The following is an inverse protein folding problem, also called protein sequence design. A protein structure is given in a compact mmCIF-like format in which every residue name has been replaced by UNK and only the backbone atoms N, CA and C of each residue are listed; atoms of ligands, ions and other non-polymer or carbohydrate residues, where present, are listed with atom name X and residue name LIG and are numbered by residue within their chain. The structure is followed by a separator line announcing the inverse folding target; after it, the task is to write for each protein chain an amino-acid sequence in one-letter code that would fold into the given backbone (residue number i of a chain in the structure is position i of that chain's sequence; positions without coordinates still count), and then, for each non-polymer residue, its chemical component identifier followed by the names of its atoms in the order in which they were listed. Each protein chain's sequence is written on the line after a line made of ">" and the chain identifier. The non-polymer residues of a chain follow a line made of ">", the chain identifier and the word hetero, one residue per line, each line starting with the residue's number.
data_IF_184779967969
#
_entry.id   IF_184779967969
#
_cell.length_a   1.000
_cell.length_b   1.000
_cell.length_c   1.000
_cell.angle_alpha   90.00
_cell.angle_beta   90.00
_cell.angle_gamma   90.00
#
_symmetry.space_group_name_H-M   'P 1'
#
loop_
_entity.id
_entity.type
_entity.pdbx_description
1 polymer ?
#
# COMPACT_ATOMS: atom_id res chain seq x y z
N UNK A 1 -5.51 -5.57 8.69
CA UNK A 1 -5.34 -4.42 8.68
C UNK A 1 -4.94 -3.83 6.78
N UNK A 2 -5.37 -2.74 6.89
CA UNK A 2 -5.45 -1.99 5.35
C UNK A 2 -3.88 -2.62 4.32
N UNK A 3 -4.05 -3.07 2.92
CA UNK A 3 -2.86 -2.60 2.30
C UNK A 3 -2.17 -1.67 2.18
N UNK A 4 -0.96 -1.38 1.57
CA UNK A 4 -0.37 -0.37 1.02
C UNK A 4 0.00 -0.95 -0.80
N UNK A 5 -1.07 -0.32 -1.65
CA UNK A 5 -1.44 -0.47 -3.06
C UNK A 5 -0.90 0.70 -3.81
N UNK A 6 0.57 0.54 -4.56
CA UNK A 6 0.94 1.23 -5.95
C UNK A 6 -0.58 1.24 -6.97
N UNK A 7 -0.75 2.53 -7.36
CA UNK A 7 -1.81 2.55 -8.24
C UNK A 7 -0.96 3.61 -9.46
N UNK A 8 -1.40 3.15 -10.93
CA UNK A 8 -0.91 4.59 -11.98
C UNK A 8 -1.69 5.64 -12.39
N UNK A 9 -1.36 6.31 -12.06
CA UNK A 9 -2.01 7.90 -13.02
C UNK A 9 -1.38 8.24 -13.96
N UNK A 10 -1.67 7.87 -14.56
CA UNK A 10 -1.43 8.66 -16.34
C UNK A 10 -1.47 10.35 -16.64
N UNK A 11 -2.20 10.99 -15.73
CA UNK A 11 -2.19 12.65 -15.21
C UNK A 11 -0.73 13.05 -14.60
N UNK A 12 0.05 11.88 -13.66
CA UNK A 12 0.92 12.24 -13.10
C UNK A 12 2.29 12.21 -13.98
N UNK A 13 2.96 13.37 -13.49
CA UNK A 13 4.50 13.47 -14.39
C UNK A 13 5.50 13.47 -13.13
N UNK A 14 5.39 13.48 -12.03
CA UNK A 14 6.48 13.60 -11.34
C UNK A 14 6.38 12.50 -9.87
N UNK A 15 7.30 12.39 -9.31
CA UNK A 15 7.38 12.11 -8.12
C UNK A 15 7.84 12.83 -6.55
N UNK A 16 7.46 14.02 -7.15
CA UNK A 16 7.51 15.26 -5.89
C UNK A 16 7.23 15.35 -4.73
N UNK A 17 5.74 14.49 -4.82
CA UNK A 17 5.11 14.40 -3.31
C UNK A 17 5.69 13.64 -2.77
N UNK A 18 6.45 12.60 -3.22
CA UNK A 18 7.39 11.64 -2.21
C UNK A 18 8.39 12.20 -1.54
N UNK A 19 8.72 13.61 -2.45
CA UNK A 19 10.07 13.91 -1.65
C UNK A 19 9.68 14.70 -0.02
N UNK A 20 8.48 15.31 -0.21
CA UNK A 20 7.75 15.75 1.16
C UNK A 20 7.62 15.13 2.12
N UNK A 21 6.58 13.90 1.68
CA UNK A 21 5.74 12.86 2.20
C UNK A 21 6.48 11.56 2.46
N UNK A 22 7.15 11.33 3.06
CA UNK A 22 7.95 9.95 3.63
C UNK A 22 7.93 8.72 4.01
N UNK A 23 6.36 8.89 5.03
CA UNK A 23 5.86 7.63 5.84
C UNK A 23 4.23 7.48 4.95
N UNK A 24 4.27 6.43 4.75
CA UNK A 24 2.65 5.94 4.33
C UNK A 24 2.50 4.88 4.81
N UNK A 25 1.34 5.16 5.86
CA UNK A 25 0.94 4.10 6.87
C UNK A 25 -0.92 3.79 6.39
N UNK A 26 -1.00 2.71 6.27
CA UNK A 26 -2.58 2.18 5.52
C UNK A 26 -3.14 2.30 7.13
N UNK A 27 -4.86 2.21 6.90
CA UNK A 27 -5.69 1.53 8.68
C UNK A 27 -5.62 0.15 9.16
N UNK A 28 -5.31 0.83 10.45
CA UNK A 28 -5.16 -0.52 11.43
C UNK A 28 -6.45 -1.24 11.00
N UNK A 29 -6.49 -2.53 11.18
CA UNK A 29 -8.16 -3.04 12.01
C UNK A 29 -8.47 -3.20 12.83
N UNK A 30 -9.71 -2.97 13.51
CA UNK A 30 -10.33 -2.81 14.52
C UNK A 30 -10.02 -4.27 15.22
N UNK A 31 -10.24 -4.41 16.88
CA UNK A 31 -9.84 -5.31 17.64
C UNK A 31 -11.38 -6.01 17.60
N UNK A 32 -11.21 -7.78 17.43
CA UNK A 32 -12.55 -8.51 17.93
C UNK A 32 -13.35 -7.68 19.12
N UNK A 33 -14.84 -7.52 19.43
CA UNK A 33 -15.88 -7.75 20.31
C UNK A 33 -16.14 -8.69 21.12
N UNK A 34 -16.71 -9.03 22.04
CA UNK A 34 -17.29 -9.67 22.76
C UNK A 34 -18.65 -10.58 22.27
N UNK A 35 -19.42 -11.46 22.32
CA UNK A 35 -20.28 -12.24 21.62
C UNK A 35 -19.96 -12.34 20.18
N UNK A 36 -18.66 -13.20 19.87
CA UNK A 36 -18.29 -13.54 18.76
C UNK A 36 -18.02 -12.79 17.48
N UNK A 37 -17.74 -11.41 17.99
CA UNK A 37 -17.95 -10.23 16.30
C UNK A 37 -16.20 -10.38 16.40
N UNK A 38 -16.46 -10.62 15.10
CA UNK A 38 -15.01 -9.71 14.51
C UNK A 38 -15.03 -7.94 14.68
N UNK A 39 -14.04 -7.87 14.49
CA UNK A 39 -13.49 -6.26 14.58
C UNK A 39 -13.48 -6.14 12.11
N UNK A 40 -13.34 -4.92 12.42
CA UNK A 40 -13.52 -4.35 11.16
C UNK A 40 -11.93 -4.44 10.63
N UNK A 41 -12.36 -4.80 9.24
CA UNK A 41 -10.91 -4.33 8.39
C UNK A 41 -10.03 -3.09 8.27
N UNK A 42 -9.26 -2.55 8.57
CA UNK A 42 -8.44 -1.42 7.88
C UNK A 42 -8.27 -1.25 6.68
N UNK A 43 -8.71 0.20 6.52
CA UNK A 43 -9.03 0.84 5.27
C UNK A 43 -7.54 1.01 4.17
N UNK A 44 -7.09 0.56 3.32
CA UNK A 44 -6.42 0.18 2.23
C UNK A 44 -5.42 1.44 2.15
N UNK A 45 -4.23 1.97 1.68
CA UNK A 45 -3.74 3.35 1.11
C UNK A 45 -3.80 3.01 0.07
N UNK A 46 -3.99 3.79 -0.93
CA UNK A 46 -3.67 3.60 -2.64
C UNK A 46 -2.95 5.01 -2.50
N UNK A 47 -1.66 4.64 -3.27
CA UNK A 47 -0.28 5.50 -3.74
C UNK A 47 -0.49 5.69 -4.81
N UNK A 48 -0.95 6.72 -5.45
CA UNK A 48 -0.49 6.91 -6.92
C UNK A 48 0.52 7.36 -7.49
N UNK A 49 1.05 6.77 -9.01
CA UNK A 49 2.66 6.79 -9.15
C UNK A 49 2.24 7.13 -10.85
N UNK A 50 2.99 8.39 -11.36
CA UNK A 50 3.42 8.09 -13.11
C UNK A 50 3.62 6.67 -13.54
N UNK A 51 3.16 6.79 -14.66
CA UNK A 51 3.21 5.02 -15.41
C UNK A 51 5.29 5.04 -15.68
N UNK A 52 5.18 3.84 -15.82
CA UNK A 52 6.78 3.42 -15.71
C UNK A 52 7.54 3.78 -14.86
N UNK A 53 6.67 4.26 -13.90
CA UNK A 53 7.59 3.87 -12.04
C UNK A 53 8.09 2.59 -12.08
N UNK A 54 9.16 2.33 -11.44
CA UNK A 54 10.00 1.47 -10.73
C UNK A 54 9.92 1.17 -9.61
N UNK A 55 9.34 0.19 -8.80
CA UNK A 55 9.20 -0.15 -7.28
C UNK A 55 10.37 -0.91 -7.04
N UNK A 56 11.51 -0.48 -6.42
CA UNK A 56 12.30 -1.32 -5.54
C UNK A 56 12.72 -1.17 -4.25
N UNK A 57 13.54 -2.36 -3.93
CA UNK A 57 13.72 -2.52 -2.60
C UNK A 57 14.98 -1.63 -2.21
N UNK A 58 15.14 -1.09 -1.13
CA UNK A 58 16.13 0.16 -0.81
C UNK A 58 17.11 -0.74 -0.18
N UNK A 59 17.21 -1.82 0.47
CA UNK A 59 18.20 -2.88 1.10
C UNK A 59 18.85 -3.99 0.33
N UNK A 60 18.42 -4.30 -0.68
CA UNK A 60 18.40 -5.34 -1.47
C UNK A 60 18.76 -4.62 -2.91
N UNK A 61 18.26 -3.31 -3.10
CA UNK A 61 18.65 -2.78 -4.83
C UNK A 61 17.52 -3.64 -6.15
N UNK A 62 16.87 -4.79 -5.32
CA UNK A 62 16.04 -5.65 -6.36
C UNK A 62 14.64 -5.30 -6.70
N UNK A 63 14.36 -5.21 -8.17
CA UNK A 63 13.06 -4.77 -8.79
C UNK A 63 11.73 -5.35 -7.73
N UNK A 64 10.94 -4.90 -6.76
CA UNK A 64 9.67 -5.53 -6.96
C UNK A 64 8.61 -5.26 -7.79
N UNK A 65 8.92 -4.02 -8.55
CA UNK A 65 7.71 -4.18 -9.52
C UNK A 65 7.72 -3.12 -10.70
N UNK A 66 7.70 -2.97 -11.85
CA UNK A 66 6.94 -1.90 -12.67
C UNK A 66 6.25 -1.73 -13.25
N UNK A 67 5.53 -0.62 -12.96
CA UNK A 67 4.12 -0.12 -13.02
C UNK A 67 3.88 0.51 -14.78
N UNK A 68 4.57 -0.01 -15.99
CA UNK A 68 4.63 0.07 -16.82
C UNK A 68 3.32 -0.02 -17.47
N UNK A 69 2.86 -1.69 -16.88
CA UNK A 69 1.67 -2.05 -17.68
C UNK A 69 0.61 -1.75 -16.95
N UNK A 70 0.24 -0.96 -16.34
CA UNK A 70 -0.99 -0.26 -15.49
C UNK A 70 -1.45 -0.65 -14.53
N UNK A 71 -0.99 -2.19 -14.28
CA UNK A 71 -1.53 -2.98 -12.82
C UNK A 71 -1.30 -2.26 -11.63
N UNK A 72 -2.45 -2.92 -10.48
CA UNK A 72 -1.77 -2.74 -9.60
C UNK A 72 -0.83 -3.08 -8.39
N UNK A 73 -0.04 -2.63 -8.10
CA UNK A 73 0.90 -3.64 -7.19
C UNK A 73 -0.22 -3.29 -5.59
N UNK A 74 0.40 -4.35 -4.94
CA UNK A 74 0.22 -4.26 -3.30
C UNK A 74 1.90 -4.62 -2.91
N UNK A 75 2.16 -3.40 -2.56
CA UNK A 75 3.76 -3.27 -1.72
C UNK A 75 3.86 -3.98 -0.80
N UNK A 76 2.96 -3.52 0.45
CA UNK A 76 2.92 -4.53 1.64
C UNK A 76 1.62 -5.24 1.98
N UNK A 77 1.25 -6.19 2.29
CA UNK A 77 0.10 -6.73 2.72
C UNK A 77 -0.11 -6.13 4.02
N UNK A 78 -1.57 -5.98 4.40
CA UNK A 78 -1.80 -5.49 6.01
C UNK A 78 -1.91 -6.82 6.55
N UNK A 79 -1.34 -7.30 7.61
CA UNK A 79 -1.71 -8.27 9.09
C UNK A 79 -2.61 -8.27 8.98
N UNK A 80 -2.71 -10.34 9.12
CA UNK A 80 -3.76 -11.05 9.52
C UNK A 80 -4.72 -10.36 11.08
N UNK A 81 -6.16 -10.64 11.20
CA UNK A 81 -6.56 -10.09 12.38
C UNK A 81 -5.84 -11.31 13.28
N UNK A 82 -6.52 -10.33 14.52
CA UNK A 82 -5.63 -11.96 15.89
C UNK A 82 -6.68 -12.67 15.98
N UNK A 83 -6.73 -13.50 16.68
CA UNK A 83 -7.12 -14.90 17.06
C UNK A 83 -7.94 -14.54 18.49
N UNK A 84 -9.60 -14.55 18.24
CA UNK A 84 -10.27 -14.14 19.70
C UNK A 84 -10.99 -15.00 19.81
#
# INVERSE_FOLDING_TARGET
>A
GGDIVFVVDDNMSTLMDFRYKRKYVAGNGADGQGKRCSGKDGDSLYIRVPRGTLVRDTETGGIMHDMSDGKDFVAARGGKGGWG
#
